data_IF_471917322696
#
_entry.id   IF_471917322696
#
_cell.length_a   1.000
_cell.length_b   1.000
_cell.length_c   1.000
_cell.angle_alpha   90.00
_cell.angle_beta   90.00
_cell.angle_gamma   90.00
#
_symmetry.space_group_name_H-M   'P 1'
#
loop_
_entity.id
_entity.type
_entity.pdbx_description
1 polymer ?
#
# COMPACT_ATOMS: atom_id res chain seq x y z
N UNK A 1 -16.80 -7.68 11.39
CA UNK A 1 -15.59 -8.59 10.79
C UNK A 1 -14.77 -6.92 10.26
N UNK A 2 -13.44 -6.95 11.33
CA UNK A 2 -13.54 -5.33 10.82
C UNK A 2 -12.18 -5.30 10.02
N UNK A 3 -11.37 -4.34 9.56
CA UNK A 3 -10.37 -4.32 8.87
C UNK A 3 -9.55 -2.55 8.63
N UNK A 4 -7.99 -2.91 8.98
CA UNK A 4 -7.68 -1.69 9.12
C UNK A 4 -7.20 -1.38 7.94
N UNK A 5 -7.26 -0.31 6.78
CA UNK A 5 -7.11 0.10 5.81
C UNK A 5 -5.94 1.36 5.24
N UNK A 6 -4.86 1.08 4.64
CA UNK A 6 -3.67 1.43 4.60
C UNK A 6 -3.58 2.20 3.27
N UNK A 7 -3.94 3.45 2.80
CA UNK A 7 -3.59 4.43 1.61
C UNK A 7 -2.46 4.80 1.85
N UNK A 8 -1.09 4.78 0.94
CA UNK A 8 0.23 4.82 0.85
C UNK A 8 0.39 5.75 -0.56
N UNK A 9 0.46 7.29 -0.61
CA UNK A 9 0.73 8.05 -1.34
C UNK A 9 1.91 8.39 -1.69
N UNK A 10 2.94 8.32 -2.77
CA UNK A 10 4.23 8.78 -2.98
C UNK A 10 4.26 10.03 -4.26
N UNK A 11 5.09 10.86 -4.33
CA UNK A 11 4.85 12.17 -5.32
C UNK A 11 6.67 12.47 -5.10
N UNK A 12 6.84 12.49 -6.79
CA UNK A 12 8.84 12.65 -7.33
C UNK A 12 8.26 13.06 -8.74
N UNK A 13 9.65 14.12 -8.54
CA UNK A 13 9.77 14.89 -9.81
C UNK A 13 11.09 13.99 -10.11
N UNK A 14 10.74 12.66 -11.15
CA UNK A 14 11.73 11.91 -11.53
C UNK A 14 11.35 11.41 -12.95
N UNK A 15 12.04 10.48 -13.45
CA UNK A 15 12.20 9.89 -14.78
C UNK A 15 11.65 8.61 -14.58
N UNK A 16 11.57 7.92 -13.58
CA UNK A 16 10.93 6.90 -13.39
C UNK A 16 9.32 6.95 -12.49
N UNK A 17 8.31 6.01 -12.39
CA UNK A 17 7.71 5.95 -11.47
C UNK A 17 7.42 5.69 -9.73
N UNK A 18 6.62 5.53 -9.56
CA UNK A 18 7.19 5.57 -7.75
C UNK A 18 6.21 4.28 -7.21
N UNK A 19 5.50 3.47 -7.86
CA UNK A 19 4.50 2.52 -7.68
C UNK A 19 5.25 1.80 -6.60
N UNK A 20 6.34 1.37 -6.45
CA UNK A 20 7.16 0.73 -5.62
C UNK A 20 7.78 1.24 -4.21
N UNK A 21 7.71 1.89 -4.11
CA UNK A 21 7.54 3.05 -3.01
C UNK A 21 6.41 3.49 -1.93
N UNK A 22 5.27 3.37 -3.39
CA UNK A 22 3.83 3.68 -2.30
C UNK A 22 3.11 2.01 -2.17
N UNK A 23 3.65 1.01 -2.83
CA UNK A 23 3.28 -0.79 -2.48
C UNK A 23 4.41 -0.87 -1.24
N UNK A 24 6.00 -0.43 -1.29
CA UNK A 24 6.44 -0.69 -0.05
C UNK A 24 5.97 -0.31 1.27
N UNK A 25 5.56 1.23 0.65
CA UNK A 25 5.36 1.88 2.19
C UNK A 25 3.73 1.55 3.12
N UNK A 26 2.65 1.29 1.62
CA UNK A 26 1.58 0.41 2.52
C UNK A 26 2.51 -0.69 3.32
N UNK A 27 3.26 -1.49 2.43
CA UNK A 27 3.58 -3.02 2.70
C UNK A 27 4.08 -3.17 4.27
N UNK A 28 4.85 -1.64 4.42
CA UNK A 28 5.81 -1.88 5.55
C UNK A 28 4.60 -1.56 7.24
N UNK A 29 3.42 -0.59 6.35
CA UNK A 29 2.63 -0.15 7.81
C UNK A 29 2.20 -1.49 7.93
N UNK A 30 1.33 -2.24 7.26
CA UNK A 30 0.91 -3.43 7.66
C UNK A 30 1.84 -4.52 8.45
N UNK A 31 2.70 -4.57 7.65
CA UNK A 31 3.93 -5.11 8.77
C UNK A 31 4.09 -4.41 10.23
N UNK A 32 4.25 -3.32 10.46
CA UNK A 32 3.96 -2.61 11.54
C UNK A 32 2.60 -2.62 12.56
N UNK A 33 1.68 -2.95 11.86
CA UNK A 33 0.71 -3.00 12.41
C UNK A 33 0.25 -4.31 12.89
N UNK A 34 0.87 -5.60 12.02
CA UNK A 34 0.80 -6.65 12.83
C UNK A 34 1.47 -7.11 13.31
N UNK A 35 3.31 -6.24 13.71
CA UNK A 35 4.14 -6.47 14.77
C UNK A 35 3.52 -5.58 16.54
N UNK A 36 2.57 -4.64 15.94
CA UNK A 36 2.03 -4.11 17.39
C UNK A 36 1.08 -4.81 17.90
N UNK A 37 0.06 -5.44 16.74
CA UNK A 37 -1.00 -6.21 17.60
C UNK A 37 -0.85 -7.98 17.63
N UNK A 38 0.23 -8.70 17.00
CA UNK A 38 0.57 -9.66 16.89
C UNK A 38 0.47 -10.32 18.23
N UNK A 39 0.29 -9.83 19.45
CA UNK A 39 0.20 -10.46 20.58
C UNK A 39 -1.28 -10.24 21.20
N UNK A 40 -2.12 -9.82 20.63
CA UNK A 40 -4.11 -9.52 21.05
C UNK A 40 -4.09 -10.94 20.09
N UNK A 41 -3.98 -10.92 18.78
CA UNK A 41 -4.31 -12.16 17.57
C UNK A 41 -3.19 -12.59 16.70
N UNK A 42 -3.23 -13.31 16.22
CA UNK A 42 -2.08 -14.47 15.30
C UNK A 42 -2.94 -14.60 14.09
N UNK A 43 -4.41 -14.19 14.23
CA UNK A 43 -5.16 -14.57 13.01
C UNK A 43 -5.33 -13.41 12.11
N UNK A 44 -4.82 -11.93 12.08
CA UNK A 44 -4.75 -11.18 11.30
C UNK A 44 -4.14 -11.59 10.11
N UNK A 45 -4.44 -11.53 9.37
CA UNK A 45 -4.00 -11.05 7.75
C UNK A 45 -4.29 -9.91 6.66
N UNK A 46 -2.73 -9.83 6.33
CA UNK A 46 -2.31 -8.41 5.49
C UNK A 46 -2.45 -9.48 4.08
N UNK A 47 -3.82 -8.82 3.73
CA UNK A 47 -4.22 -8.63 2.25
C UNK A 47 -4.14 -7.74 1.35
N UNK A 48 -4.47 -7.34 -0.02
CA UNK A 48 -5.18 -6.87 -0.53
C UNK A 48 -4.19 -5.39 -0.72
N UNK A 49 -2.94 -5.66 -1.29
CA UNK A 49 -1.87 -5.14 -1.43
C UNK A 49 -1.75 -4.77 -2.77
N UNK A 50 -2.63 -3.83 -3.41
CA UNK A 50 -2.40 -3.32 -4.74
C UNK A 50 -1.96 -1.89 -5.20
N UNK A 51 -2.01 -1.28 -6.44
CA UNK A 51 -1.90 0.07 -6.79
C UNK A 51 -3.06 0.57 -7.45
N UNK A 52 -3.42 1.61 -6.58
CA UNK A 52 -4.81 2.26 -6.94
C UNK A 52 -4.86 2.85 -7.85
N UNK A 53 -3.88 3.85 -8.12
CA UNK A 53 -3.58 5.06 -9.26
C UNK A 53 -2.54 5.25 -9.21
N UNK A 54 -1.36 5.49 -10.31
CA UNK A 54 -0.50 6.06 -10.59
C UNK A 54 -0.96 7.36 -11.98
N UNK A 55 -0.16 8.24 -11.99
CA UNK A 55 0.08 9.55 -12.71
C UNK A 55 1.20 10.03 -13.02
N UNK A 56 1.25 9.76 -14.21
CA UNK A 56 2.88 10.44 -15.26
C UNK A 56 3.57 9.18 -15.60
N UNK A 57 4.53 9.76 -16.34
CA UNK A 57 5.44 9.17 -17.15
C UNK A 57 4.49 8.59 -18.80
N UNK A 58 4.87 7.65 -19.30
CA UNK A 58 3.91 7.05 -20.18
C UNK A 58 3.04 6.57 -20.71
N UNK A 59 2.44 6.06 -19.21
CA UNK A 59 0.38 5.62 -18.96
C UNK A 59 0.21 5.66 -17.78
N UNK A 60 -1.03 6.22 -17.39
CA UNK A 60 -1.73 6.57 -16.13
C UNK A 60 -2.34 4.96 -16.07
N UNK A 61 -2.60 4.89 -14.77
CA UNK A 61 -3.24 3.97 -14.17
C UNK A 61 -3.95 4.33 -13.04
N UNK A 62 -5.35 3.49 -13.20
CA UNK A 62 -6.61 3.83 -12.12
C UNK A 62 -7.39 2.19 -12.17
N UNK A 63 -7.83 2.07 -10.88
CA UNK A 63 -8.23 0.64 -10.66
C UNK A 63 -9.83 0.70 -11.24
N UNK A 64 -10.25 0.18 -11.73
CA UNK A 64 -11.87 0.40 -12.24
C UNK A 64 -12.63 -0.17 -10.88
N UNK A 65 -13.63 0.72 -10.16
CA UNK A 65 -14.38 0.35 -9.27
C UNK A 65 -15.49 -0.72 -9.49
#
# INVERSE_FOLDING_TARGET
EGAAVIDCKVRVHHKTGVEMEALTGASVAALTIYDMCKALSHDMVIGDIRLEAKSGGKSDYQIAE
#
